data_IF_839424904010
#
_entry.id   IF_839424904010
#
_cell.length_a   1.000
_cell.length_b   1.000
_cell.length_c   1.000
_cell.angle_alpha   90.00
_cell.angle_beta   90.00
_cell.angle_gamma   90.00
#
_symmetry.space_group_name_H-M   'P 1'
#
loop_
_entity.id
_entity.type
_entity.pdbx_description
1 polymer ?
#
# COMPACT_ATOMS: atom_id res chain seq x y z
N UNK A 1 -74.25 48.20 -4.40
CA UNK A 1 -74.00 48.67 -5.80
C UNK A 1 -73.68 49.96 -5.82
N UNK A 2 -72.40 50.47 -6.45
CA UNK A 2 -71.83 51.75 -6.55
C UNK A 2 -70.44 52.03 -5.18
N UNK A 3 -69.69 52.46 -5.13
CA UNK A 3 -68.25 52.68 -6.07
C UNK A 3 -66.61 52.54 -5.67
N UNK A 4 -66.19 52.29 -6.07
CA UNK A 4 -64.39 52.38 -5.86
C UNK A 4 -63.85 53.18 -4.66
N UNK A 5 -62.63 53.09 -4.11
CA UNK A 5 -61.69 53.49 -3.93
C UNK A 5 -60.25 53.02 -3.91
N UNK A 6 -59.26 53.61 -4.39
CA UNK A 6 -57.88 52.96 -4.78
C UNK A 6 -57.22 53.29 -3.85
N UNK A 7 -56.14 51.79 -3.55
CA UNK A 7 -54.56 52.03 -3.21
C UNK A 7 -53.97 51.53 -3.92
N UNK A 8 -52.80 52.40 -4.57
CA UNK A 8 -51.31 52.00 -5.32
C UNK A 8 -50.40 51.94 -3.94
N UNK A 9 -49.91 50.70 -3.94
CA UNK A 9 -48.86 50.50 -2.87
C UNK A 9 -47.88 49.86 -4.22
N UNK A 10 -47.02 50.93 -4.63
CA UNK A 10 -45.55 50.18 -5.68
C UNK A 10 -44.92 49.49 -4.66
N UNK A 11 -44.21 48.29 -4.91
CA UNK A 11 -43.31 47.34 -4.20
C UNK A 11 -42.24 47.41 -5.57
N UNK A 12 -40.87 48.21 -4.77
CA UNK A 12 -40.16 47.80 -6.11
C UNK A 12 -39.61 46.47 -6.42
N UNK A 13 -38.51 46.85 -7.40
CA UNK A 13 -37.96 46.23 -7.72
C UNK A 13 -36.48 45.74 -7.21
N UNK A 14 -37.08 44.95 -6.37
CA UNK A 14 -35.50 44.88 -5.40
C UNK A 14 -34.35 44.00 -6.21
N UNK A 15 -33.22 44.21 -6.28
CA UNK A 15 -31.84 44.15 -7.30
C UNK A 15 -31.55 42.38 -7.40
N UNK A 16 -31.83 41.87 -8.27
CA UNK A 16 -30.81 40.37 -8.50
C UNK A 16 -30.04 40.41 -8.90
N UNK A 17 -28.98 41.16 -8.03
CA UNK A 17 -27.39 41.65 -8.74
C UNK A 17 -26.51 40.92 -7.53
N UNK A 18 -26.83 40.22 -6.34
CA UNK A 18 -26.62 40.19 -5.40
C UNK A 18 -26.16 38.57 -4.27
N UNK A 19 -26.94 37.62 -5.44
CA UNK A 19 -27.13 36.50 -4.70
C UNK A 19 -25.82 35.29 -5.88
N UNK A 20 -25.25 35.80 -7.31
CA UNK A 20 -24.63 34.80 -7.32
C UNK A 20 -23.12 34.43 -6.80
N UNK A 21 -22.12 36.13 -6.16
CA UNK A 21 -20.72 36.33 -6.09
C UNK A 21 -20.61 35.40 -4.53
N UNK A 22 -22.20 34.85 -3.79
CA UNK A 22 -21.65 33.99 -2.62
C UNK A 22 -21.67 32.29 -2.96
N UNK A 23 -22.85 32.16 -3.52
CA UNK A 23 -22.92 30.39 -3.87
C UNK A 23 -21.06 29.92 -4.49
N UNK A 24 -20.58 30.92 -5.24
CA UNK A 24 -19.30 30.28 -6.05
C UNK A 24 -18.08 30.35 -5.31
N UNK A 25 -17.94 31.10 -3.95
CA UNK A 25 -17.23 30.78 -2.57
C UNK A 25 -17.44 29.29 -1.94
N UNK A 26 -18.77 29.15 -1.57
CA UNK A 26 -18.53 27.62 -0.94
C UNK A 26 -18.66 26.58 -2.28
N UNK A 27 -18.59 26.64 -3.22
CA UNK A 27 -18.90 25.47 -4.44
C UNK A 27 -17.40 25.62 -4.70
N UNK A 28 -16.13 26.63 -4.45
CA UNK A 28 -14.62 26.08 -4.44
C UNK A 28 -14.05 25.54 -3.50
N UNK A 29 -14.59 26.14 -2.12
CA UNK A 29 -14.71 25.52 -0.87
C UNK A 29 -14.41 23.77 -0.81
N UNK A 30 -15.64 23.46 -1.18
CA UNK A 30 -16.08 22.35 -1.19
C UNK A 30 -14.81 21.50 -2.27
N UNK A 31 -14.73 22.01 -3.60
CA UNK A 31 -14.08 21.34 -4.47
C UNK A 31 -12.97 21.15 -4.00
N UNK A 32 -11.84 21.81 -3.31
CA UNK A 32 -10.83 22.39 -2.82
C UNK A 32 -10.56 21.00 -1.84
N UNK A 33 -11.22 20.94 -0.24
CA UNK A 33 -11.84 20.21 0.12
C UNK A 33 -11.82 18.59 -0.32
N UNK A 34 -12.56 18.51 -1.10
CA UNK A 34 -12.87 17.19 -1.78
C UNK A 34 -11.38 16.58 -2.84
N UNK A 35 -10.77 17.82 -3.22
CA UNK A 35 -9.77 17.53 -4.25
C UNK A 35 -8.68 17.22 -3.04
N UNK A 36 -8.88 17.89 -1.48
CA UNK A 36 -8.01 17.54 -0.62
C UNK A 36 -8.11 16.26 0.02
N UNK A 37 -9.22 15.97 -0.25
CA UNK A 37 -9.31 14.43 0.53
C UNK A 37 -9.19 13.62 -0.10
N UNK A 38 -9.42 13.22 -1.26
CA UNK A 38 -8.35 12.37 -2.77
C UNK A 38 -6.95 12.96 -1.93
N UNK A 39 -6.57 12.09 -0.81
CA UNK A 39 -4.97 11.89 -1.00
C UNK A 39 -5.43 10.42 -1.66
N UNK A 40 -4.81 10.68 -2.96
CA UNK A 40 -5.08 9.24 -3.43
C UNK A 40 -4.88 7.91 -2.72
N UNK A 41 -6.00 7.03 -2.81
CA UNK A 41 -5.68 5.91 -2.40
C UNK A 41 -4.93 4.52 -3.44
N UNK A 42 -4.08 4.20 -2.64
CA UNK A 42 -3.02 3.54 -3.41
C UNK A 42 -4.14 2.77 -4.94
N UNK A 43 -3.82 2.93 -6.13
CA UNK A 43 -4.35 2.91 -7.37
C UNK A 43 -4.73 1.23 -7.93
N UNK A 44 -4.20 0.33 -6.89
CA UNK A 44 -4.68 -0.82 -7.55
C UNK A 44 -5.33 -1.17 -8.33
N UNK A 45 -4.95 -1.56 -9.60
CA UNK A 45 -6.23 -1.73 -11.02
C UNK A 45 -6.96 -2.68 -10.73
N UNK A 46 -7.76 -3.26 -11.58
CA UNK A 46 -8.66 -4.14 -11.91
C UNK A 46 -7.79 -5.23 -12.35
N UNK A 47 -7.83 -6.82 -11.86
CA UNK A 47 -6.91 -7.68 -12.71
C UNK A 47 -5.19 -7.87 -12.10
N UNK A 48 -5.04 -6.13 -11.41
CA UNK A 48 -3.82 -6.88 -10.55
C UNK A 48 -3.51 -7.39 -9.35
N UNK A 49 -5.16 -7.41 -8.87
CA UNK A 49 -5.31 -8.64 -7.66
C UNK A 49 -5.78 -10.04 -7.81
N UNK A 50 -5.90 -10.37 -6.83
CA UNK A 50 -6.46 -12.14 -7.37
C UNK A 50 -6.72 -13.16 -6.36
N UNK A 51 -7.83 -13.98 -6.26
CA UNK A 51 -8.06 -14.60 -5.23
C UNK A 51 -7.07 -15.03 -3.82
N UNK A 52 -5.51 -14.74 -4.21
CA UNK A 52 -4.43 -14.99 -2.71
C UNK A 52 -4.74 -13.78 -2.00
N UNK A 53 -5.02 -12.32 -2.28
CA UNK A 53 -5.13 -10.95 -1.96
C UNK A 53 -6.06 -10.18 -2.44
N UNK A 54 -7.32 -9.81 -2.13
CA UNK A 54 -7.69 -8.82 -2.67
C UNK A 54 -7.47 -7.31 -2.77
N UNK A 55 -8.01 -6.75 -2.92
CA UNK A 55 -7.73 -4.83 -3.68
C UNK A 55 -7.49 -4.40 -2.40
N UNK A 56 -8.26 -4.76 -1.19
CA UNK A 56 -8.40 -3.73 0.24
C UNK A 56 -6.69 -4.61 0.97
N UNK A 57 -6.75 -5.77 0.95
CA UNK A 57 -5.55 -6.25 1.60
C UNK A 57 -4.23 -5.67 1.12
N UNK A 58 -4.28 -5.58 -0.60
CA UNK A 58 -3.36 -4.92 -0.63
C UNK A 58 -2.72 -3.14 -0.56
N UNK A 59 -4.01 -2.54 -0.76
CA UNK A 59 -4.23 -1.33 -0.27
C UNK A 59 -3.70 -1.01 1.15
N UNK A 60 -3.84 -1.76 2.47
CA UNK A 60 -4.23 -1.95 3.53
C UNK A 60 -2.91 -2.30 4.01
N UNK A 61 -1.66 -3.12 2.98
CA UNK A 61 -0.48 -2.99 3.12
C UNK A 61 0.20 -2.29 3.40
N UNK A 62 -0.16 -0.86 2.74
CA UNK A 62 0.95 -0.08 2.57
C UNK A 62 0.12 1.42 3.66
N UNK A 63 1.28 2.37 4.15
CA UNK A 63 1.15 3.16 5.16
C UNK A 63 0.19 4.11 4.94
N UNK A 64 -1.12 4.20 5.23
CA UNK A 64 -2.01 5.23 5.21
C UNK A 64 -3.01 5.00 3.69
N UNK A 65 -2.95 3.69 3.17
CA UNK A 65 -3.51 3.09 1.71
C UNK A 65 -2.59 3.83 0.78
N UNK A 66 -1.78 4.38 0.85
CA UNK A 66 -1.15 5.04 -0.12
C UNK A 66 -0.04 4.58 -1.00
N UNK A 67 0.23 4.13 -2.25
CA UNK A 67 0.99 4.24 -3.14
C UNK A 67 1.18 4.78 -4.85
N UNK A 68 2.10 4.72 -4.93
CA UNK A 68 2.00 5.04 -6.54
C UNK A 68 2.40 3.80 -7.41
N UNK A 69 1.99 3.97 -8.44
CA UNK A 69 1.84 2.82 -9.37
C UNK A 69 2.65 3.39 -10.35
N UNK A 70 3.88 2.55 -10.77
CA UNK A 70 4.76 2.48 -11.72
C UNK A 70 4.85 1.83 -12.65
N UNK A 71 5.31 1.97 -14.18
CA UNK A 71 6.09 0.93 -14.84
C UNK A 71 7.27 1.24 -14.94
N UNK A 72 8.23 -0.15 -14.92
CA UNK A 72 10.26 0.23 -15.16
C UNK A 72 9.93 0.56 -16.12
N UNK A 73 10.75 1.61 -16.11
CA UNK A 73 12.02 2.07 -17.65
C UNK A 73 13.48 1.30 -17.98
N UNK A 74 13.79 0.53 -16.69
CA UNK A 74 15.14 -0.59 -16.92
C UNK A 74 14.51 -1.11 -16.11
N UNK A 75 15.67 -2.54 -16.37
CA UNK A 75 15.30 -3.97 -15.72
C UNK A 75 15.25 -3.45 -14.06
N UNK A 76 15.16 -3.84 -13.14
CA UNK A 76 15.39 -2.93 -11.20
C UNK A 76 15.37 -4.03 -10.67
N UNK A 77 16.32 -3.89 -9.56
CA UNK A 77 16.79 -4.96 -9.05
C UNK A 77 16.17 -4.66 -7.60
N UNK A 78 14.90 -5.68 -7.13
CA UNK A 78 14.55 -6.14 -5.48
C UNK A 78 14.77 -6.83 -4.79
N UNK A 79 14.62 -6.83 -3.43
CA UNK A 79 14.68 -8.21 -2.70
C UNK A 79 13.98 -8.42 -1.93
N UNK A 80 13.45 -9.95 -1.39
CA UNK A 80 12.38 -10.40 -1.25
C UNK A 80 12.95 -11.29 0.13
N UNK A 81 12.33 -10.97 1.16
CA UNK A 81 12.98 -11.65 2.72
C UNK A 81 11.74 -12.82 2.72
N UNK A 82 12.09 -14.05 3.13
CA UNK A 82 11.35 -15.79 2.58
C UNK A 82 11.83 -16.55 4.22
N UNK A 83 10.74 -17.77 4.02
CA UNK A 83 11.19 -18.26 4.76
C UNK A 83 11.14 -19.79 4.97
N UNK A 84 10.99 -20.14 3.22
CA UNK A 84 10.70 -21.42 2.72
C UNK A 84 11.11 -21.74 1.19
N UNK A 85 11.42 -22.28 0.25
CA UNK A 85 11.34 -22.58 -0.94
C UNK A 85 10.54 -22.08 -1.62
N UNK A 86 8.97 -22.67 -0.87
CA UNK A 86 7.51 -23.00 -1.22
C UNK A 86 7.26 -21.52 -1.30
N UNK A 87 7.59 -20.55 -0.39
CA UNK A 87 7.37 -19.10 0.05
C UNK A 87 7.94 -17.77 -0.80
N UNK A 88 9.55 -18.26 -1.41
CA UNK A 88 10.43 -17.43 -1.98
C UNK A 88 9.75 -16.64 -3.33
N UNK A 89 8.28 -17.37 -3.86
CA UNK A 89 7.79 -16.80 -5.00
C UNK A 89 7.00 -15.70 -4.72
N UNK A 90 6.80 -14.74 -3.58
CA UNK A 90 5.79 -13.70 -3.53
C UNK A 90 5.52 -12.70 -3.99
N UNK A 91 4.63 -11.79 -4.19
CA UNK A 91 4.34 -10.57 -5.06
C UNK A 91 4.98 -9.46 -4.15
N UNK A 92 5.69 -9.46 -2.82
CA UNK A 92 5.66 -8.35 -2.11
C UNK A 92 7.76 -8.37 -1.89
N UNK A 93 7.96 -6.83 -2.53
CA UNK A 93 9.44 -6.72 -2.19
C UNK A 93 9.67 -5.32 -2.10
N UNK A 94 11.04 -5.21 -1.15
CA UNK A 94 11.58 -4.17 -1.18
C UNK A 94 12.92 -3.91 -1.84
N UNK A 95 13.33 -2.76 -2.12
CA UNK A 95 14.53 -1.65 -3.03
C UNK A 95 16.06 -2.08 -1.85
N UNK A 96 15.45 -2.60 -0.55
CA UNK A 96 16.32 -2.37 0.25
C UNK A 96 16.91 -3.71 1.09
N UNK A 97 18.12 -4.21 1.18
CA UNK A 97 19.16 -5.23 1.44
C UNK A 97 19.27 -4.58 2.67
N UNK A 98 18.42 -5.21 3.58
CA UNK A 98 19.14 -5.21 5.57
C UNK A 98 20.18 -6.36 5.30
N UNK A 99 20.79 -5.97 6.46
CA UNK A 99 21.91 -6.24 7.15
C UNK A 99 21.31 -7.28 8.75
N UNK A 100 20.45 -6.74 8.86
CA UNK A 100 19.72 -7.25 10.21
C UNK A 100 18.67 -7.57 10.00
N UNK A 101 17.69 -8.75 10.60
CA UNK A 101 16.45 -9.72 10.29
C UNK A 101 15.80 -9.01 11.40
N UNK A 102 16.28 -8.23 12.20
CA UNK A 102 14.53 -7.69 13.26
C UNK A 102 14.45 -6.63 12.67
N UNK A 103 15.26 -5.93 12.43
CA UNK A 103 14.95 -4.77 11.33
C UNK A 103 14.23 -5.23 10.02
N UNK A 104 14.78 -6.06 9.04
CA UNK A 104 13.65 -6.54 8.30
C UNK A 104 12.12 -6.87 9.32
N UNK A 105 12.33 -7.40 10.09
CA UNK A 105 10.97 -7.81 10.18
C UNK A 105 10.36 -6.60 11.31
N UNK A 106 10.69 -5.25 11.50
CA UNK A 106 10.02 -4.30 11.87
C UNK A 106 9.94 -3.73 10.68
N UNK A 107 10.30 -3.16 9.60
CA UNK A 107 10.38 -2.60 8.93
C UNK A 107 9.29 -2.81 7.47
N UNK A 108 9.29 -3.76 7.67
CA UNK A 108 8.59 -4.93 6.69
C UNK A 108 7.20 -5.28 7.41
N UNK A 109 6.95 -5.15 8.27
CA UNK A 109 5.81 -5.30 9.40
C UNK A 109 5.51 -7.15 9.20
N UNK A 110 6.45 -7.72 9.61
CA UNK A 110 6.51 -9.23 9.05
C UNK A 110 5.99 -10.07 10.23
N UNK A 111 4.36 -10.57 10.06
CA UNK A 111 4.26 -10.96 11.29
C UNK A 111 4.49 -11.96 11.17
N UNK A 112 5.48 -12.91 12.23
CA UNK A 112 5.89 -14.02 12.63
C UNK A 112 4.72 -15.72 12.65
N UNK A 113 3.49 -14.79 13.00
CA UNK A 113 2.65 -16.07 13.16
C UNK A 113 2.10 -16.26 11.88
N UNK A 114 2.42 -15.37 10.94
CA UNK A 114 2.09 -16.07 9.73
C UNK A 114 3.30 -17.36 8.75
N UNK A 115 4.00 -17.49 9.10
CA UNK A 115 5.54 -17.87 9.32
C UNK A 115 6.33 -17.23 8.39
N UNK A 116 6.40 -16.07 8.58
CA UNK A 116 7.21 -14.97 8.18
C UNK A 116 8.62 -14.68 8.91
N UNK A 117 9.24 -15.71 9.08
CA UNK A 117 10.91 -15.85 9.76
C UNK A 117 11.46 -15.43 9.60
N UNK A 118 11.72 -14.60 7.67
CA UNK A 118 12.90 -14.41 7.48
C UNK A 118 14.38 -14.73 7.77
N UNK A 119 14.15 -15.98 7.06
CA UNK A 119 15.42 -17.30 7.24
C UNK A 119 16.46 -16.88 6.18
N UNK A 120 15.66 -16.72 5.08
CA UNK A 120 16.31 -16.33 3.76
C UNK A 120 16.01 -15.10 2.83
N UNK A 121 16.68 -14.52 2.26
CA UNK A 121 16.49 -13.43 1.16
C UNK A 121 16.79 -13.98 -0.17
N UNK A 122 16.46 -13.23 -1.33
CA UNK A 122 16.70 -13.04 -2.55
C UNK A 122 16.61 -12.04 -3.02
N UNK A 123 17.56 -11.93 -4.26
CA UNK A 123 17.52 -10.73 -5.19
C UNK A 123 16.83 -11.25 -6.17
N UNK A 124 15.90 -10.25 -6.72
CA UNK A 124 14.77 -10.49 -8.25
C UNK A 124 14.73 -9.41 -9.06
N UNK A 125 15.24 -9.65 -10.55
CA UNK A 125 15.48 -9.07 -11.37
C UNK A 125 14.26 -8.93 -12.30
N UNK A 126 13.40 -7.43 -11.96
CA UNK A 126 12.04 -7.35 -12.69
C UNK A 126 12.33 -6.43 -13.81
N UNK A 127 12.00 -6.80 -14.99
CA UNK A 127 12.16 -6.30 -16.53
C UNK A 127 11.92 -5.15 -16.74
N UNK A 128 12.02 -4.19 -17.05
CA UNK A 128 11.61 -3.47 -18.11
C UNK A 128 10.11 -3.62 -18.58
N UNK A 129 8.76 -2.44 -18.33
CA UNK A 129 7.91 -2.56 -18.82
C UNK A 129 6.98 -3.08 -17.53
N UNK A 130 7.32 -4.06 -16.64
CA UNK A 130 6.33 -4.28 -15.25
C UNK A 130 5.83 -3.38 -14.71
N UNK A 131 4.97 -3.37 -14.64
CA UNK A 131 3.77 -2.64 -13.04
C UNK A 131 4.26 -2.84 -11.96
N UNK A 132 5.00 -2.45 -10.91
CA UNK A 132 5.26 -1.60 -9.85
C UNK A 132 4.14 -1.06 -8.80
N UNK A 133 3.65 -1.28 -7.88
CA UNK A 133 3.01 -0.26 -6.78
C UNK A 133 3.82 0.05 -5.59
N UNK A 134 4.45 0.86 -5.60
CA UNK A 134 5.76 1.30 -4.60
C UNK A 134 5.21 2.02 -3.44
N UNK A 135 5.90 2.10 -2.13
CA UNK A 135 4.72 2.90 -0.98
C UNK A 135 5.60 2.61 0.47
N UNK A 136 5.42 3.30 1.45
CA UNK A 136 5.82 2.70 3.10
C UNK A 136 4.58 1.54 3.30
N UNK A 137 5.60 0.49 4.05
CA UNK A 137 4.96 -0.89 4.16
C UNK A 137 4.24 -0.37 5.51
N UNK A 138 2.82 -0.19 6.01
CA UNK A 138 1.73 0.09 7.14
C UNK A 138 2.36 -0.77 8.04
N UNK A 139 1.58 -0.30 9.30
CA UNK A 139 1.98 -0.79 10.68
C UNK A 139 1.10 -2.03 10.89
N UNK A 140 1.74 -3.26 11.18
CA UNK A 140 1.04 -4.59 11.92
C UNK A 140 1.09 -4.44 13.30
N UNK A 141 -0.12 -5.56 13.60
CA UNK A 141 -0.58 -5.56 15.18
C UNK A 141 -0.98 -6.97 15.13
N UNK A 142 0.10 -7.84 15.74
CA UNK A 142 -0.19 -9.34 16.36
C UNK A 142 -1.01 -8.66 17.71
N UNK A 143 -2.49 -8.91 18.07
CA UNK A 143 -2.43 -8.59 19.24
C UNK A 143 -2.92 -9.66 20.11
N UNK A 144 -2.70 -10.95 19.86
CA UNK A 144 -2.80 -11.98 20.87
C UNK A 144 -1.13 -12.27 21.64
N UNK A 145 -0.13 -11.42 21.07
CA UNK A 145 0.96 -11.51 21.18
C UNK A 145 1.80 -10.40 22.02
N UNK A 146 1.13 -9.05 21.90
CA UNK A 146 0.59 -8.17 22.27
C UNK A 146 2.02 -7.61 21.46
N UNK A 147 1.95 -7.61 20.13
CA UNK A 147 3.27 -7.59 19.16
C UNK A 147 2.81 -6.21 18.27
N UNK A 148 3.64 -5.54 18.07
CA UNK A 148 3.96 -3.97 17.43
C UNK A 148 4.62 -3.73 16.12
N UNK A 149 5.12 -4.47 14.90
CA UNK A 149 5.40 -4.38 13.83
C UNK A 149 5.42 -2.61 13.35
N UNK A 150 6.36 -1.86 13.49
CA UNK A 150 6.30 -0.68 13.07
C UNK A 150 6.11 -0.06 11.47
N UNK A 151 6.20 -0.99 10.39
CA UNK A 151 6.52 -0.68 9.35
C UNK A 151 7.40 0.26 8.57
N UNK A 152 6.93 1.19 7.62
CA UNK A 152 8.10 2.22 7.10
C UNK A 152 9.04 1.56 6.36
N UNK A 153 9.34 1.04 6.11
CA UNK A 153 10.09 0.22 5.33
C UNK A 153 9.41 0.63 3.83
N UNK A 154 10.23 0.48 2.75
CA UNK A 154 9.98 0.62 1.02
C UNK A 154 9.37 -0.84 1.04
N UNK A 155 8.35 -0.88 0.36
CA UNK A 155 7.29 -1.99 -0.27
C UNK A 155 7.20 -2.07 -1.37
N UNK A 156 7.46 -3.42 -2.38
CA UNK A 156 6.64 -2.99 -3.73
C UNK A 156 5.94 -4.22 -4.24
N UNK A 157 4.64 -3.83 -4.34
CA UNK A 157 4.13 -4.81 -5.28
C UNK A 157 4.12 -5.07 -6.52
N UNK A 158 4.26 -6.11 -7.13
CA UNK A 158 3.82 -6.94 -8.39
C UNK A 158 2.68 -7.52 -8.57
N UNK A 159 2.00 -7.49 -9.55
CA UNK A 159 0.69 -8.08 -10.19
C UNK A 159 1.56 -9.22 -10.70
N UNK A 160 0.83 -10.61 -10.70
CA UNK A 160 0.85 -11.58 -10.95
C UNK A 160 1.19 -12.16 -11.94
N UNK A 161 0.26 -11.49 -12.90
CA UNK A 161 0.84 -11.41 -14.54
C UNK A 161 2.00 -11.26 -14.86
N UNK A 162 2.95 -10.22 -14.39
CA UNK A 162 4.13 -9.97 -14.65
C UNK A 162 5.06 -10.90 -14.29
N UNK A 163 4.90 -11.73 -13.50
CA UNK A 163 5.66 -13.08 -12.61
C UNK A 163 5.51 -14.14 -13.18
N UNK A 164 4.33 -14.28 -14.36
CA UNK A 164 4.28 -15.27 -15.02
C UNK A 164 4.79 -15.35 -16.31
N UNK A 165 5.12 -16.49 -17.06
CA UNK A 165 5.72 -16.55 -18.50
C UNK A 165 3.99 -17.07 -19.30
N UNK A 166 3.62 -16.36 -19.94
CA UNK A 166 2.22 -16.26 -20.61
C UNK A 166 2.26 -17.82 -21.77
N UNK A 167 2.39 -18.79 -21.23
CA UNK A 167 1.82 -20.22 -21.76
C UNK A 167 0.92 -21.26 -20.97
N UNK A 168 -0.49 -21.27 -21.53
CA UNK A 168 -1.55 -22.17 -21.24
C UNK A 168 -1.13 -23.47 -21.09
N UNK A 169 -0.21 -23.66 -20.22
CA UNK A 169 -0.16 -25.07 -19.87
C UNK A 169 -0.27 -25.51 -18.71
N UNK A 170 -1.20 -27.05 -18.22
CA UNK A 170 -1.37 -26.73 -16.64
C UNK A 170 -0.25 -27.58 -15.56
N UNK A 171 0.83 -26.39 -16.05
CA UNK A 171 2.06 -26.78 -15.12
C UNK A 171 2.25 -25.89 -14.24
N UNK A 172 2.66 -25.30 -13.13
CA UNK A 172 3.05 -23.92 -12.59
C UNK A 172 4.59 -23.51 -13.07
N UNK A 173 4.50 -23.16 -13.98
CA UNK A 173 6.03 -22.38 -14.57
C UNK A 173 5.85 -20.71 -14.39
N UNK A 174 5.73 -20.40 -13.08
CA UNK A 174 5.88 -18.86 -12.60
C UNK A 174 6.97 -18.79 -12.52
N UNK A 175 7.83 -17.46 -12.55
CA UNK A 175 8.66 -16.82 -12.24
C UNK A 175 10.10 -17.05 -13.29
N UNK A 176 10.08 -17.78 -14.27
CA UNK A 176 11.54 -18.07 -15.01
C UNK A 176 11.89 -17.04 -15.20
N UNK A 177 11.67 -15.78 -15.45
CA UNK A 177 12.44 -14.45 -15.72
C UNK A 177 13.05 -13.73 -14.61
N UNK A 178 12.57 -14.25 -13.73
CA UNK A 178 13.47 -13.99 -12.23
C UNK A 178 14.78 -14.49 -11.92
N UNK A 179 15.86 -13.69 -11.86
CA UNK A 179 17.23 -14.67 -11.54
C UNK A 179 17.11 -14.23 -9.61
N UNK A 180 17.40 -15.81 -8.99
CA UNK A 180 17.33 -15.59 -8.09
C UNK A 180 18.17 -15.61 -7.13
N UNK A 181 19.24 -14.74 -6.44
CA UNK A 181 20.50 -15.03 -5.89
C UNK A 181 20.45 -15.23 -4.39
N UNK A 182 21.31 -16.25 -3.77
CA UNK A 182 21.37 -16.47 -2.41
C UNK A 182 21.83 -15.25 -2.28
N UNK A 183 21.05 -14.34 -1.48
CA UNK A 183 21.80 -14.10 -0.42
C UNK A 183 22.27 -14.22 0.57
N UNK A 184 23.73 -13.47 1.37
CA UNK A 184 24.31 -14.86 2.18
C UNK A 184 23.78 -15.84 3.14
N UNK A 185 24.03 -16.62 3.27
CA UNK A 185 23.26 -17.84 4.15
C UNK A 185 22.88 -17.63 5.19
N UNK A 186 23.46 -16.57 6.09
CA UNK A 186 23.30 -16.26 7.48
C UNK A 186 22.65 -15.24 7.81
N UNK A 187 21.40 -14.80 7.77
CA UNK A 187 21.14 -14.02 8.51
C UNK A 187 20.66 -14.82 9.94
N UNK A 188 21.16 -16.03 10.20
CA UNK A 188 21.17 -17.40 10.97
C UNK A 188 21.84 -16.99 12.19
N UNK A 189 20.72 -16.03 13.52
CA UNK A 189 20.00 -16.22 14.38
C UNK A 189 18.78 -16.50 14.02
N UNK A 190 18.31 -18.20 14.52
CA UNK A 190 17.04 -18.12 14.82
C UNK A 190 16.23 -17.50 16.15
N UNK A 191 17.05 -17.35 16.80
CA UNK A 191 16.15 -16.44 18.12
C UNK A 191 14.77 -16.52 17.49
N UNK A 192 14.34 -16.40 18.34
CA UNK A 192 12.77 -15.74 18.41
C UNK A 192 12.62 -14.63 18.18
N UNK A 193 12.01 -13.97 17.36
CA UNK A 193 12.16 -12.63 17.34
C UNK A 193 11.03 -12.56 18.34
N UNK A 194 11.90 -11.34 19.59
CA UNK A 194 11.21 -10.90 20.96
C UNK A 194 10.82 -9.31 20.53
N UNK A 195 9.41 -9.38 20.47
CA UNK A 195 8.42 -7.89 20.41
C UNK A 195 9.29 -7.22 20.73
N UNK A 196 9.39 -6.07 20.48
CA UNK A 196 10.48 -4.95 21.11
C UNK A 196 10.00 -4.47 22.29
N UNK A 197 8.73 -4.14 22.69
CA UNK A 197 7.68 -4.03 23.72
C UNK A 197 7.82 -5.04 25.04
N UNK A 198 7.87 -6.31 24.70
CA UNK A 198 7.82 -7.57 25.44
C UNK A 198 9.84 -7.24 25.87
N UNK A 199 10.50 -6.98 25.16
CA UNK A 199 12.02 -6.73 25.26
C UNK A 199 12.30 -5.59 26.46
N UNK A 200 11.58 -4.40 26.33
CA UNK A 200 11.52 -3.18 26.61
C UNK A 200 11.41 -3.10 27.95
N UNK A 201 9.73 -4.22 28.25
CA UNK A 201 9.08 -4.60 29.71
C UNK A 201 10.17 -5.55 30.44
N UNK A 202 10.92 -6.80 30.28
CA UNK A 202 11.95 -7.38 30.32
C UNK A 202 13.27 -6.74 30.90
N UNK A 203 13.40 -5.85 30.62
CA UNK A 203 14.59 -4.83 30.67
C UNK A 203 14.43 -3.82 31.46
N UNK A 204 12.91 -3.54 32.23
CA UNK A 204 12.15 -2.69 33.02
C UNK A 204 12.64 -2.91 34.74
N UNK A 205 12.58 -4.73 34.69
CA UNK A 205 12.33 -5.99 35.87
C UNK A 205 13.83 -5.97 36.41
#
# INVERSE_FOLDING_TARGET
>A
MSYLSKLFLSVGFFSILGQSLFQESYAFSIKNNLLIAQSETCPIDEGDYDDSKDKKEIQESFAEDKCEKTTLQEPTIYYRYYSSDGTQRGRFMTNTLYQDRNQVIEDLALNQDWGNFVTMVGAVILPKGTVVYKGKVASQENKAKDCKYKGGGNQFFVPRRFLSDKENTGERKDFTQMSWFSAPKDMLSPKPYVCKQIQERMRAQ
#
